data_IF_286339858040
#
_entry.id   IF_286339858040
#
_cell.length_a   1.000
_cell.length_b   1.000
_cell.length_c   1.000
_cell.angle_alpha   90.00
_cell.angle_beta   90.00
_cell.angle_gamma   90.00
#
_symmetry.space_group_name_H-M   'P 1'
#
loop_
_entity.id
_entity.type
_entity.pdbx_description
1 polymer ?
#
# COMPACT_ATOMS: atom_id res chain seq x y z
N UNK A 1 -4.74 -16.60 18.49
CA UNK A 1 -3.43 -15.62 18.01
C UNK A 1 -3.31 -14.55 16.73
N UNK A 2 -3.07 -13.74 16.63
CA UNK A 2 -2.79 -12.65 15.18
C UNK A 2 -1.33 -13.19 15.14
N UNK A 3 -1.34 -13.71 14.12
CA UNK A 3 0.40 -13.59 13.46
C UNK A 3 0.85 -13.35 12.45
N UNK A 4 -0.51 -12.27 11.57
CA UNK A 4 -0.24 -11.44 10.48
C UNK A 4 -1.24 -10.41 10.45
N UNK A 5 -0.52 -9.53 9.90
CA UNK A 5 -1.22 -7.95 9.96
C UNK A 5 -1.30 -7.52 8.36
N UNK A 6 -2.52 -6.12 7.56
CA UNK A 6 -1.70 -6.42 6.60
C UNK A 6 -1.99 -4.68 6.70
N UNK A 7 -1.16 -4.23 5.67
CA UNK A 7 -0.82 -3.09 5.14
C UNK A 7 -1.52 -2.24 4.84
N UNK A 8 -2.75 -2.76 4.04
CA UNK A 8 -3.26 -1.76 3.56
C UNK A 8 -2.76 -0.92 2.17
N UNK A 9 -3.73 -0.45 1.29
CA UNK A 9 -3.71 0.98 0.17
C UNK A 9 -2.66 2.11 1.02
N UNK A 10 -2.57 2.19 2.23
CA UNK A 10 -2.02 3.65 2.89
C UNK A 10 -0.79 3.37 3.32
N UNK A 11 -0.22 2.43 3.44
CA UNK A 11 0.73 2.23 4.32
C UNK A 11 1.57 0.75 3.71
N UNK A 12 2.56 1.00 3.31
CA UNK A 12 3.78 -0.37 2.96
C UNK A 12 4.52 -1.04 4.20
N UNK A 13 5.24 -2.40 3.72
CA UNK A 13 5.88 -2.86 4.79
C UNK A 13 7.02 -1.73 5.46
N UNK A 14 7.62 -0.83 4.75
CA UNK A 14 8.30 0.15 5.24
C UNK A 14 7.96 0.95 6.24
N UNK A 15 6.85 1.40 5.84
CA UNK A 15 6.64 2.47 7.48
C UNK A 15 6.47 1.49 8.23
N UNK A 16 5.72 0.64 7.95
CA UNK A 16 5.18 -0.33 9.04
C UNK A 16 6.49 -1.13 9.80
N UNK A 17 7.31 -0.89 9.16
CA UNK A 17 8.50 -1.62 10.10
C UNK A 17 9.62 -0.75 10.80
N UNK A 18 9.23 0.78 10.60
CA UNK A 18 9.44 1.85 11.57
C UNK A 18 8.92 1.68 13.44
N UNK A 19 7.99 0.92 12.89
CA UNK A 19 7.36 0.31 15.01
C UNK A 19 7.47 -0.61 15.31
N UNK A 20 8.62 -0.80 16.15
CA UNK A 20 9.16 -2.35 16.12
C UNK A 20 8.30 -3.08 16.90
N UNK A 21 6.91 -2.80 17.91
CA UNK A 21 6.06 -4.24 18.06
C UNK A 21 5.45 -4.97 17.35
N UNK A 22 5.64 -4.25 15.82
CA UNK A 22 4.89 -4.84 14.57
C UNK A 22 5.99 -6.12 14.11
N UNK A 23 7.30 -6.42 14.53
CA UNK A 23 8.29 -7.13 13.74
C UNK A 23 8.03 -8.79 14.16
N UNK A 24 6.90 -8.70 15.06
CA UNK A 24 6.64 -9.95 15.35
C UNK A 24 5.82 -10.81 14.55
N UNK A 25 4.68 -9.95 13.45
CA UNK A 25 3.96 -9.92 12.83
C UNK A 25 4.39 -10.24 11.36
N UNK A 26 3.77 -11.19 10.82
CA UNK A 26 4.08 -10.67 9.01
C UNK A 26 3.38 -10.57 8.42
N UNK A 27 3.70 -9.16 7.66
CA UNK A 27 2.72 -8.17 7.14
C UNK A 27 2.37 -8.86 5.62
N UNK A 28 1.16 -8.70 5.47
CA UNK A 28 0.53 -9.13 4.13
C UNK A 28 -0.42 -7.74 3.38
N UNK A 29 -0.82 -8.08 2.18
CA UNK A 29 -1.51 -7.34 1.46
C UNK A 29 -2.09 -7.41 0.55
N UNK A 30 -3.09 -6.86 0.54
CA UNK A 30 -4.91 -7.35 -0.38
C UNK A 30 -5.14 -6.33 -0.71
N UNK A 31 -5.38 -6.54 -1.92
CA UNK A 31 -6.00 -5.42 -2.96
C UNK A 31 -7.42 -4.83 -2.66
N UNK A 32 -8.20 -4.90 -1.77
CA UNK A 32 -9.29 -4.47 -1.34
C UNK A 32 -10.03 -4.49 -3.03
N UNK A 33 -10.35 -5.60 -3.46
CA UNK A 33 -10.90 -5.19 -4.95
C UNK A 33 -12.23 -5.38 -4.93
N UNK A 34 -13.21 -3.85 -5.68
CA UNK A 34 -14.41 -4.63 -5.74
C UNK A 34 -14.56 -4.26 -7.18
N UNK A 35 -14.17 -4.81 -7.89
CA UNK A 35 -14.02 -4.70 -9.43
C UNK A 35 -12.53 -5.81 -10.00
N UNK A 36 -12.89 -6.13 -11.33
CA UNK A 36 -12.11 -7.10 -11.75
C UNK A 36 -10.60 -6.21 -12.34
N UNK A 37 -10.38 -5.61 -12.75
CA UNK A 37 -9.63 -4.14 -12.83
C UNK A 37 -8.49 -3.88 -11.80
N UNK A 38 -9.19 -4.06 -10.55
CA UNK A 38 -8.33 -4.08 -9.80
C UNK A 38 -7.53 -5.00 -8.89
N UNK A 39 -7.97 -6.02 -9.19
CA UNK A 39 -7.69 -7.81 -8.88
C UNK A 39 -5.82 -7.54 -9.15
N UNK A 40 -5.47 -8.17 -8.42
CA UNK A 40 -3.94 -8.50 -8.07
C UNK A 40 -3.06 -6.77 -8.09
N UNK A 41 -3.65 -6.15 -7.45
CA UNK A 41 -2.91 -4.27 -7.44
C UNK A 41 -2.53 -4.39 -6.25
N UNK A 42 -2.84 -5.34 -5.59
CA UNK A 42 -1.54 -5.59 -3.83
C UNK A 42 -2.01 -7.32 -4.19
N UNK A 43 -0.85 -7.82 -3.77
CA UNK A 43 -1.00 -9.35 -3.52
C UNK A 43 -0.01 -10.48 -2.19
N UNK A 44 -0.25 -11.26 -2.19
CA UNK A 44 1.07 -12.23 -1.38
C UNK A 44 1.42 -13.04 -2.39
N UNK A 45 2.75 -13.05 -1.77
CA UNK A 45 3.55 -14.28 -2.73
C UNK A 45 4.14 -15.50 -1.86
N UNK A 46 3.66 -16.70 -2.54
CA UNK A 46 3.41 -17.95 -1.74
C UNK A 46 4.72 -18.60 -2.34
N UNK A 47 5.40 -19.31 -1.65
CA UNK A 47 6.53 -20.85 -2.45
C UNK A 47 6.47 -21.89 -1.68
N UNK A 48 4.86 -22.29 -1.72
CA UNK A 48 4.89 -23.48 -0.59
C UNK A 48 3.26 -24.07 -1.25
N UNK A 49 2.69 -25.81 -0.94
CA UNK A 49 1.68 -26.04 -1.47
C UNK A 49 0.55 -24.92 -1.35
N UNK A 50 -0.39 -25.14 -2.13
CA UNK A 50 -1.71 -24.56 -2.52
C UNK A 50 -2.95 -24.93 -1.36
N UNK A 51 -2.62 -25.75 -0.38
CA UNK A 51 -3.96 -25.67 1.04
C UNK A 51 -3.45 -24.61 2.10
N UNK A 52 -4.80 -24.76 2.64
CA UNK A 52 -4.86 -23.84 4.09
C UNK A 52 -4.22 -23.63 5.02
N UNK A 53 -3.54 -24.95 5.26
CA UNK A 53 -2.42 -25.45 6.51
C UNK A 53 -1.01 -25.07 6.00
N UNK A 54 -0.81 -24.80 5.04
CA UNK A 54 0.42 -24.70 4.28
C UNK A 54 0.61 -23.34 4.44
N UNK A 55 -0.03 -22.80 3.59
CA UNK A 55 -0.22 -21.40 3.80
C UNK A 55 -0.44 -20.41 4.95
N UNK A 56 -0.96 -20.85 6.00
CA UNK A 56 -1.25 -20.80 7.02
C UNK A 56 0.39 -20.80 7.81
N UNK A 57 0.53 -22.01 8.03
CA UNK A 57 2.23 -21.98 8.59
C UNK A 57 3.28 -21.12 7.69
N UNK A 58 3.21 -20.96 6.36
CA UNK A 58 3.79 -19.79 6.28
C UNK A 58 4.13 -18.74 6.21
N UNK A 59 2.47 -18.21 6.46
CA UNK A 59 2.45 -16.94 7.54
C UNK A 59 2.66 -16.86 8.43
N UNK A 60 2.60 -17.89 9.84
CA UNK A 60 3.08 -17.86 11.20
C UNK A 60 5.22 -17.92 10.81
N UNK A 61 5.47 -18.30 10.05
CA UNK A 61 7.06 -18.35 9.76
C UNK A 61 6.99 -18.44 8.29
N UNK A 62 7.94 -17.27 7.95
CA UNK A 62 7.70 -16.94 6.83
C UNK A 62 8.67 -17.94 5.76
N UNK A 63 9.94 -18.17 6.91
CA UNK A 63 10.89 -19.33 5.95
C UNK A 63 9.55 -20.34 5.38
N UNK A 64 8.91 -21.04 5.54
CA UNK A 64 8.10 -21.84 5.58
C UNK A 64 7.39 -21.48 3.88
N UNK A 65 7.81 -20.57 2.87
CA UNK A 65 7.14 -20.38 1.86
C UNK A 65 6.64 -18.75 1.34
N UNK A 66 6.92 -18.04 2.60
CA UNK A 66 5.99 -16.82 2.26
C UNK A 66 7.26 -15.82 1.84
N UNK A 67 7.33 -15.51 0.68
CA UNK A 67 8.24 -14.34 0.09
C UNK A 67 8.01 -13.19 -0.27
N UNK A 68 6.80 -12.86 0.34
CA UNK A 68 6.62 -11.22 0.55
C UNK A 68 5.34 -11.12 -0.18
N UNK A 69 5.00 -9.86 -0.28
CA UNK A 69 4.42 -8.73 -1.29
C UNK A 69 4.85 -7.85 -2.27
N UNK A 70 3.37 -7.73 -2.87
CA UNK A 70 3.19 -6.90 -3.86
C UNK A 70 2.89 -5.34 -3.35
N UNK A 71 2.77 -4.71 -3.41
CA UNK A 71 2.31 -3.44 -2.71
C UNK A 71 1.96 -2.11 -3.87
N UNK A 72 1.02 -1.92 -3.34
CA UNK A 72 0.53 -0.52 -4.16
C UNK A 72 1.16 0.54 -3.59
N UNK A 73 1.51 1.89 -4.29
CA UNK A 73 2.26 3.14 -3.23
C UNK A 73 1.34 3.83 -2.23
N UNK A 74 1.57 3.43 -1.33
CA UNK A 74 0.98 4.53 -0.54
C UNK A 74 0.58 5.89 -0.28
N UNK A 75 1.67 6.55 -0.82
CA UNK A 75 1.06 7.81 -1.45
C UNK A 75 -0.08 8.13 -2.88
N UNK A 76 -0.49 6.76 -3.10
CA UNK A 76 -1.61 6.89 -3.59
C UNK A 76 -3.14 6.52 -3.25
N UNK A 77 -2.51 6.08 -1.95
CA UNK A 77 -4.09 5.76 -0.86
C UNK A 77 -4.75 6.84 -0.37
N UNK A 78 -5.45 6.73 -0.45
CA UNK A 78 -6.85 7.89 -0.65
C UNK A 78 -6.28 8.43 1.29
N UNK A 79 -6.53 8.06 1.88
CA UNK A 79 -6.09 7.92 3.46
C UNK A 79 -5.05 8.29 4.02
N UNK A 80 -3.89 8.05 3.03
CA UNK A 80 -2.30 8.45 3.45
C UNK A 80 -1.84 9.53 4.11
N UNK A 81 -2.49 10.52 3.39
CA UNK A 81 -2.23 11.63 3.83
C UNK A 81 -3.11 12.49 4.95
N UNK A 82 -3.10 13.39 5.77
CA UNK A 82 -3.74 14.26 6.48
C UNK A 82 -4.83 14.86 5.30
N UNK A 83 -6.10 15.59 5.96
CA UNK A 83 -6.59 16.52 5.36
C UNK A 83 -8.02 16.62 5.61
N UNK A 84 -8.78 17.01 4.46
CA UNK A 84 -10.14 17.95 4.11
C UNK A 84 -10.49 17.83 3.28
N UNK A 85 -11.39 16.61 2.65
CA UNK A 85 -11.66 16.54 1.88
C UNK A 85 -12.55 17.36 1.11
N UNK A 86 -13.63 18.07 2.06
CA UNK A 86 -14.34 19.05 1.39
C UNK A 86 -14.31 20.40 0.70
N UNK A 87 -12.80 20.72 1.40
CA UNK A 87 -11.97 21.67 1.10
C UNK A 87 -10.62 21.31 0.23
N UNK A 88 -10.73 20.21 -0.34
CA UNK A 88 -9.82 19.36 -1.28
C UNK A 88 -8.41 20.06 -0.79
N UNK A 89 -7.67 19.67 0.95
CA UNK A 89 -6.77 19.91 1.25
C UNK A 89 -6.21 18.59 1.99
N UNK A 90 -5.00 18.74 0.98
CA UNK A 90 -3.99 16.95 1.68
C UNK A 90 -2.57 17.94 2.32
N UNK A 91 -2.03 17.43 3.28
CA UNK A 91 -0.71 17.68 3.79
C UNK A 91 -0.07 16.66 4.38
N UNK A 92 1.37 17.09 4.53
CA UNK A 92 2.52 16.21 5.57
C UNK A 92 1.52 16.74 7.07
N UNK A 93 2.43 15.53 7.80
CA UNK A 93 2.20 15.48 9.25
C UNK A 93 2.73 16.76 9.68
N UNK A 94 3.64 17.23 9.21
CA UNK A 94 4.62 18.00 9.92
C UNK A 94 3.89 19.13 9.54
N UNK A 95 3.15 19.56 8.69
CA UNK A 95 2.12 20.42 7.90
C UNK A 95 0.45 20.68 8.86
N UNK A 96 0.28 19.76 8.73
CA UNK A 96 -0.78 19.49 10.06
C UNK A 96 -0.25 19.48 11.57
N UNK A 97 0.45 19.48 11.74
CA UNK A 97 0.60 20.35 13.20
C UNK A 97 1.41 21.55 13.55
N UNK A 98 1.37 21.78 12.55
CA UNK A 98 2.16 23.84 12.58
C UNK A 98 0.46 24.05 12.15
N UNK A 99 -0.46 23.93 11.70
CA UNK A 99 -2.16 23.80 11.54
C UNK A 99 -2.48 23.35 13.24
N UNK A 100 -1.89 22.99 13.77
CA UNK A 100 -2.43 22.07 15.08
C UNK A 100 -4.31 21.12 14.64
N UNK A 101 -3.91 20.69 13.89
CA UNK A 101 -4.55 19.44 13.10
C UNK A 101 -6.08 20.15 12.44
N UNK A 102 -6.26 21.42 12.25
CA UNK A 102 -7.07 22.64 11.69
C UNK A 102 -6.61 22.59 10.58
N UNK A 103 -7.83 22.74 9.62
CA UNK A 103 -8.32 22.51 7.87
C UNK A 103 -7.87 24.52 7.72
N UNK A 104 -7.28 24.52 7.03
CA UNK A 104 -6.99 26.32 7.32
C UNK A 104 -7.82 26.89 6.11
N UNK A 105 -8.45 26.20 5.18
CA UNK A 105 -10.04 27.18 4.76
C UNK A 105 -11.04 27.05 5.53
N UNK A 106 -11.72 26.17 6.33
CA UNK A 106 -12.46 25.88 6.65
C UNK A 106 -12.36 26.15 8.32
N UNK A 107 -11.59 25.76 8.97
CA UNK A 107 -11.23 26.18 10.29
C UNK A 107 -12.20 24.64 11.08
N UNK A 108 -12.11 23.89 10.12
CA UNK A 108 -12.59 22.29 10.55
C UNK A 108 -11.28 21.52 11.03
N UNK A 109 -11.51 20.87 12.14
CA UNK A 109 -10.08 19.33 12.14
C UNK A 109 -10.06 18.45 11.05
N UNK A 110 -8.80 18.81 10.78
CA UNK A 110 -8.78 17.88 9.90
C UNK A 110 -8.84 16.00 9.73
N UNK A 111 -8.85 15.14 8.77
CA UNK A 111 -9.11 13.64 9.06
C UNK A 111 -7.08 13.36 9.20
N UNK A 112 -7.03 13.00 10.10
CA UNK A 112 -5.43 12.59 10.18
C UNK A 112 -5.31 11.51 9.36
N UNK A 113 -4.10 11.29 8.38
CA UNK A 113 -3.67 10.34 7.90
C UNK A 113 -3.08 9.25 8.44
N UNK A 114 -2.77 7.74 7.76
CA UNK A 114 -1.96 6.74 7.89
C UNK A 114 -0.39 7.21 8.04
N UNK A 115 -0.27 7.79 7.23
CA UNK A 115 1.24 8.77 7.28
C UNK A 115 1.47 9.31 8.77
N UNK A 116 1.27 10.16 9.28
CA UNK A 116 0.74 10.66 10.63
C UNK A 116 0.90 9.68 11.36
N UNK A 117 0.01 8.80 11.86
CA UNK A 117 -0.13 7.41 12.68
C UNK A 117 0.96 7.15 12.77
N UNK A 118 1.48 6.47 11.70
CA UNK A 118 2.59 5.98 11.61
C UNK A 118 3.53 6.58 12.35
N UNK A 119 4.04 7.64 11.81
CA UNK A 119 4.76 8.48 12.72
C UNK A 119 4.91 9.18 14.17
N UNK A 120 3.78 8.62 14.60
CA UNK A 120 3.31 8.82 15.59
C UNK A 120 3.48 7.67 16.41
N UNK A 121 3.72 6.27 16.19
CA UNK A 121 3.56 5.18 16.38
C UNK A 121 5.44 5.24 16.57
N UNK A 122 6.00 5.26 15.13
CA UNK A 122 7.39 4.73 15.33
C UNK A 122 8.04 5.12 16.51
N UNK A 123 9.30 3.95 16.44
CA UNK A 123 10.33 4.18 17.65
C UNK A 123 11.79 3.78 16.77
N UNK A 124 12.07 3.95 15.42
CA UNK A 124 12.75 3.93 14.71
C UNK A 124 12.63 4.57 13.64
N UNK A 125 14.07 5.38 13.04
CA UNK A 125 14.37 6.25 12.15
C UNK A 125 14.87 5.36 11.08
N UNK A 126 14.44 4.12 10.44
CA UNK A 126 14.95 3.48 9.62
C UNK A 126 13.91 2.16 9.16
N UNK A 127 13.39 1.60 8.63
CA UNK A 127 12.42 0.43 8.77
C UNK A 127 13.59 -1.00 9.09
N UNK A 128 13.06 -1.77 9.97
CA UNK A 128 14.09 -2.82 10.64
C UNK A 128 13.40 -3.98 9.75
N UNK A 129 14.24 -5.27 9.04
CA UNK A 129 13.42 -6.00 8.62
C UNK A 129 14.66 -7.43 9.80
N UNK A 130 13.54 -7.93 10.64
CA UNK A 130 13.78 -9.73 11.01
C UNK A 130 15.12 -10.59 10.24
N UNK A 131 16.27 -10.73 9.88
CA UNK A 131 16.97 -11.56 9.35
C UNK A 131 16.65 -10.93 7.73
N UNK A 132 16.36 -12.88 7.02
CA UNK A 132 16.24 -12.15 5.41
C UNK A 132 14.59 -12.50 4.78
N UNK A 133 13.81 -11.80 5.85
CA UNK A 133 12.45 -12.05 5.78
C UNK A 133 11.54 -11.71 4.49
N UNK A 134 10.62 -11.75 4.43
CA UNK A 134 9.58 -11.28 3.01
C UNK A 134 10.06 -10.07 2.38
N UNK A 135 10.16 -10.25 1.39
CA UNK A 135 10.24 -9.04 0.81
C UNK A 135 9.31 -8.14 0.24
N UNK A 136 9.52 -6.64 -0.19
CA UNK A 136 7.88 -6.52 -0.81
C UNK A 136 8.49 -5.72 -2.16
N UNK A 137 7.50 -5.49 -3.09
CA UNK A 137 7.90 -4.49 -4.55
C UNK A 137 6.79 -3.78 -4.59
N UNK A 138 7.09 -2.39 -4.67
CA UNK A 138 5.59 -1.47 -5.29
C UNK A 138 5.59 -1.45 -6.50
N UNK A 139 4.43 -1.13 -7.40
CA UNK A 139 3.77 -1.46 -8.71
C UNK A 139 2.69 -0.54 -8.74
N UNK A 140 3.01 0.50 -10.23
CA UNK A 140 2.16 0.71 -10.33
C UNK A 140 1.19 0.11 -11.62
N UNK A 141 -0.49 -0.03 -11.61
CA UNK A 141 -0.56 -0.67 -12.62
C UNK A 141 -0.41 0.00 -14.28
N UNK A 142 -0.05 -1.06 -15.17
CA UNK A 142 0.13 -0.19 -16.25
C UNK A 142 -1.10 0.41 -16.87
N UNK A 143 -2.21 0.59 -16.76
CA UNK A 143 -3.32 1.62 -17.50
C UNK A 143 -2.73 3.08 -16.93
N UNK A 144 -2.50 3.15 -15.32
CA UNK A 144 -2.09 4.14 -14.80
C UNK A 144 -0.90 4.95 -15.40
N UNK A 145 -0.06 4.39 -15.51
CA UNK A 145 0.94 4.73 -16.28
C UNK A 145 1.11 5.39 -17.70
N UNK A 146 0.26 4.27 -18.48
CA UNK A 146 -0.27 4.94 -20.27
C UNK A 146 -0.87 6.00 -19.94
N UNK A 147 -2.12 6.06 -18.82
CA UNK A 147 -3.07 7.06 -18.92
C UNK A 147 -1.91 8.51 -18.61
N UNK A 148 -0.89 8.46 -18.12
CA UNK A 148 -0.04 9.18 -17.58
C UNK A 148 0.83 10.08 -19.00
N UNK A 149 1.19 8.96 -19.50
CA UNK A 149 2.09 9.30 -20.82
C UNK A 149 1.38 9.82 -21.81
N UNK A 150 -0.18 9.41 -21.54
CA UNK A 150 -1.17 9.97 -22.43
C UNK A 150 -1.79 11.32 -22.35
N UNK A 151 -1.75 11.60 -20.85
CA UNK A 151 -2.25 13.15 -20.38
C UNK A 151 -3.80 12.60 -20.12
N UNK A 152 -4.55 11.30 -20.03
CA UNK A 152 -5.33 10.75 -19.64
C UNK A 152 -6.11 9.69 -18.33
N UNK A 153 -7.12 10.29 -18.01
CA UNK A 153 -7.35 8.94 -17.47
C UNK A 153 -7.09 7.47 -17.34
N UNK A 154 -7.16 6.54 -16.60
CA UNK A 154 -6.48 5.27 -17.00
C UNK A 154 -7.79 4.68 -17.37
N UNK A 155 -9.21 5.03 -16.96
CA UNK A 155 -10.26 4.05 -17.85
C UNK A 155 -10.81 4.80 -19.24
N UNK A 156 -10.28 5.65 -19.72
CA UNK A 156 -10.50 6.26 -21.17
C UNK A 156 -10.57 5.42 -22.11
N UNK A 157 -10.63 4.82 -23.11
CA UNK A 157 -10.92 4.33 -24.41
C UNK A 157 -9.49 4.09 -24.79
N UNK A 158 -9.20 5.05 -25.47
CA UNK A 158 -7.75 5.16 -25.47
C UNK A 158 -6.27 4.44 -25.20
N UNK A 159 -6.67 4.51 -23.15
CA UNK A 159 -5.81 4.46 -22.73
C UNK A 159 -5.88 2.48 -22.96
N UNK A 160 -6.92 2.08 -22.16
CA UNK A 160 -7.47 0.69 -22.49
C UNK A 160 -6.98 0.48 -23.98
N UNK A 161 -7.24 0.73 -25.19
CA UNK A 161 -6.79 0.30 -26.30
C UNK A 161 -5.28 -0.02 -26.96
N UNK A 162 -4.64 1.17 -26.03
CA UNK A 162 -3.12 0.89 -25.58
C UNK A 162 -2.76 -0.02 -24.97
N UNK A 163 -3.22 0.07 -23.69
CA UNK A 163 -2.89 -1.22 -22.69
C UNK A 163 -2.84 -2.39 -23.11
N UNK A 164 -3.70 -2.89 -23.94
CA UNK A 164 -4.20 -3.67 -24.80
C UNK A 164 -3.33 -4.39 -25.98
N UNK A 165 -3.05 -3.59 -26.84
CA UNK A 165 -1.99 -3.68 -27.86
C UNK A 165 -0.56 -3.95 -27.22
N UNK A 166 -0.06 -3.58 -25.63
CA UNK A 166 0.97 -3.29 -24.91
C UNK A 166 1.26 -4.68 -24.71
N UNK A 167 0.12 -5.42 -24.21
CA UNK A 167 -0.30 -6.94 -23.28
C UNK A 167 -0.11 -7.62 -24.81
N UNK A 168 -0.57 -7.61 -25.81
CA UNK A 168 -0.75 -8.53 -26.94
C UNK A 168 0.70 -8.43 -28.00
N UNK A 169 1.66 -7.45 -27.11
CA UNK A 169 3.07 -7.11 -28.14
C UNK A 169 3.76 -7.77 -27.43
N UNK A 170 3.65 -8.02 -26.12
CA UNK A 170 5.06 -8.22 -24.82
C UNK A 170 4.19 -9.76 -24.62
N UNK A 171 3.39 -9.82 -24.16
CA UNK A 171 2.80 -10.99 -23.53
C UNK A 171 1.92 -10.28 -22.08
N UNK A 172 1.63 -10.65 -21.05
CA UNK A 172 1.17 -10.86 -19.87
C UNK A 172 2.29 -11.91 -19.14
#
# INVERSE_FOLDING_TARGET
HIFALETGLSSDPDMNRLVSALDRFTLISNSDCHSPGKLGRELNRFDCDLDFFTMREALKDPAKGFSGTMEFFPEEGKYHLDGHRKCNVSMEPQETRKHRGICPVCGKPLTIGVSHRVIDLADRDAPHYPGNGPTFKSLIPLPEVIGEIMGRGPATKGVLEQYQKTINRFGS
#
